data_IF_184296123690
#
_entry.id   IF_184296123690
#
_cell.length_a   1.000
_cell.length_b   1.000
_cell.length_c   1.000
_cell.angle_alpha   90.00
_cell.angle_beta   90.00
_cell.angle_gamma   90.00
#
_symmetry.space_group_name_H-M   'P 1'
#
loop_
_entity.id
_entity.type
_entity.pdbx_description
1 polymer ?
#
# COMPACT_ATOMS: atom_id res chain seq x y z
N UNK A 1 -12.56 -17.43 8.07
CA UNK A 1 -11.27 -15.95 8.27
C UNK A 1 -10.99 -15.57 7.12
N UNK A 2 -10.88 -14.30 7.43
CA UNK A 2 -10.24 -12.98 6.31
C UNK A 2 -9.14 -12.56 6.54
N UNK A 3 -8.62 -12.65 6.01
CA UNK A 3 -6.49 -12.37 6.20
C UNK A 3 -6.19 -11.30 5.16
N UNK A 4 -4.86 -10.77 5.27
CA UNK A 4 -4.33 -9.81 4.58
C UNK A 4 -6.13 -8.93 3.50
N UNK A 5 -6.70 -8.22 4.58
CA UNK A 5 -7.54 -7.32 3.76
C UNK A 5 -7.03 -6.00 4.49
N UNK A 6 -7.70 -5.09 4.10
CA UNK A 6 -7.21 -3.74 4.54
C UNK A 6 -8.19 -2.73 5.52
N UNK A 7 -7.79 -2.59 6.74
CA UNK A 7 -9.35 -1.66 7.41
C UNK A 7 -8.42 -0.02 7.35
N UNK A 8 -9.64 0.56 6.87
CA UNK A 8 -9.13 2.31 6.18
C UNK A 8 -10.81 2.69 7.30
N UNK A 9 -10.60 3.83 7.37
CA UNK A 9 -11.37 4.76 8.29
C UNK A 9 -11.81 6.00 7.02
N UNK A 10 -12.96 5.97 6.38
CA UNK A 10 -13.12 6.91 5.28
C UNK A 10 -14.76 7.54 5.55
N UNK A 11 -14.86 8.43 4.73
CA UNK A 11 -16.38 9.44 4.94
C UNK A 11 -16.92 8.96 6.55
N UNK A 12 -16.17 9.00 7.39
CA UNK A 12 -16.64 8.81 9.32
C UNK A 12 -16.68 7.38 9.29
N UNK A 13 -16.51 6.54 8.51
CA UNK A 13 -16.90 5.38 8.58
C UNK A 13 -15.67 4.11 8.64
N UNK A 14 -16.13 3.07 8.93
CA UNK A 14 -14.94 1.74 8.81
C UNK A 14 -14.92 1.09 7.97
N UNK A 15 -14.43 1.14 7.16
CA UNK A 15 -14.32 0.07 5.75
C UNK A 15 -13.66 -0.84 5.95
N UNK A 16 -13.72 -2.29 6.03
CA UNK A 16 -12.99 -3.44 5.76
C UNK A 16 -12.91 -3.59 4.10
N UNK A 17 -11.80 -3.40 3.63
CA UNK A 17 -11.46 -3.59 2.06
C UNK A 17 -10.94 -5.03 1.97
N UNK A 18 -11.12 -5.67 1.24
CA UNK A 18 -10.81 -7.29 0.51
C UNK A 18 -10.08 -8.68 1.78
N UNK A 19 -9.02 -8.63 1.10
CA UNK A 19 -8.36 -9.77 1.17
C UNK A 19 -8.94 -11.56 1.05
N UNK A 20 -8.73 -12.05 2.04
CA UNK A 20 -8.62 -13.53 1.21
C UNK A 20 -9.82 -14.44 2.90
N UNK A 21 -10.47 -14.89 2.17
CA UNK A 21 -10.71 -16.12 3.28
C UNK A 21 -10.70 -17.58 2.86
N UNK A 22 -10.18 -17.87 4.29
CA UNK A 22 -10.14 -19.41 4.65
C UNK A 22 -11.82 -20.32 4.07
N UNK A 23 -11.41 -21.38 3.36
CA UNK A 23 -12.62 -21.61 2.50
C UNK A 23 -13.20 -22.72 3.56
N UNK A 24 -14.69 -22.76 3.48
CA UNK A 24 -15.26 -23.01 4.71
C UNK A 24 -15.82 -24.38 4.14
N UNK A 25 -15.63 -24.93 2.41
CA UNK A 25 -16.44 -25.94 2.74
C UNK A 25 -15.23 -26.83 1.50
N UNK A 26 -14.07 -27.64 2.26
CA UNK A 26 -13.00 -28.04 2.12
C UNK A 26 -12.91 -29.23 0.89
N UNK A 27 -13.79 -29.66 -0.16
CA UNK A 27 -14.16 -31.51 -0.58
C UNK A 27 -14.37 -31.10 -2.29
N UNK A 28 -14.83 -29.57 -2.38
CA UNK A 28 -15.14 -29.31 -4.05
C UNK A 28 -14.47 -28.70 -4.95
N UNK A 29 -13.44 -27.67 -4.58
CA UNK A 29 -12.59 -26.97 -5.33
C UNK A 29 -11.24 -27.42 -5.60
N UNK A 30 -10.67 -27.17 -6.49
CA UNK A 30 -8.86 -27.30 -6.60
C UNK A 30 -8.22 -26.79 -5.63
N UNK A 31 -7.27 -27.66 -4.81
CA UNK A 31 -6.65 -27.16 -3.62
C UNK A 31 -5.83 -25.74 -3.41
N UNK A 32 -6.13 -24.60 -5.07
CA UNK A 32 -5.40 -23.61 -5.37
C UNK A 32 -6.21 -22.67 -5.25
N UNK A 33 -7.52 -22.75 -4.81
CA UNK A 33 -8.38 -21.57 -5.07
C UNK A 33 -8.94 -21.19 -3.70
N UNK A 34 -8.10 -20.05 -3.37
CA UNK A 34 -7.95 -18.86 -2.34
C UNK A 34 -9.54 -18.37 -2.21
N UNK A 35 -10.38 -18.29 -1.48
CA UNK A 35 -11.46 -17.07 -1.27
C UNK A 35 -10.96 -15.93 -1.52
N UNK A 36 -11.74 -15.28 -2.65
CA UNK A 36 -11.74 -13.72 -2.20
C UNK A 36 -12.70 -13.06 -1.36
N UNK A 37 -12.19 -12.22 -0.31
CA UNK A 37 -13.70 -11.60 0.23
C UNK A 37 -14.05 -10.12 -0.28
N UNK A 38 -15.24 -9.83 0.10
CA UNK A 38 -15.69 -8.45 -0.46
C UNK A 38 -15.32 -7.08 0.06
N UNK A 39 -15.55 -6.11 0.02
CA UNK A 39 -15.63 -4.60 0.62
C UNK A 39 -16.72 -4.66 1.14
N UNK A 40 -16.47 -4.26 2.70
CA UNK A 40 -17.50 -3.82 3.35
C UNK A 40 -17.64 -2.50 4.76
N UNK A 41 -18.47 -1.75 4.71
CA UNK A 41 -18.32 -0.98 5.82
C UNK A 41 -19.45 -1.06 7.18
N UNK A 42 -18.91 -0.61 7.73
CA UNK A 42 -19.40 -0.73 9.60
C UNK A 42 -20.42 0.99 9.40
N UNK A 43 -22.08 0.38 9.92
CA UNK A 43 -22.73 1.76 10.19
C UNK A 43 -22.81 1.68 11.50
N UNK A 44 -22.39 2.30 12.14
CA UNK A 44 -22.41 2.86 13.53
C UNK A 44 -23.48 3.19 14.03
N UNK A 45 -25.18 3.25 13.40
CA UNK A 45 -26.05 4.40 13.46
C UNK A 45 -26.61 2.83 14.01
N UNK A 46 -26.67 1.66 13.16
CA UNK A 46 -27.17 0.59 13.62
C UNK A 46 -26.56 -0.94 13.90
N UNK A 47 -25.25 -0.49 14.16
CA UNK A 47 -24.53 -1.76 14.24
C UNK A 47 -24.11 -2.86 13.30
N UNK A 48 -24.23 -2.65 12.07
CA UNK A 48 -24.46 -3.79 10.64
C UNK A 48 -23.28 -3.29 9.74
N UNK A 49 -22.73 -4.48 9.28
CA UNK A 49 -22.01 -4.44 8.36
C UNK A 49 -22.97 -4.63 6.84
N UNK A 50 -22.44 -3.37 6.09
CA UNK A 50 -23.12 -3.47 4.61
C UNK A 50 -21.89 -3.65 3.64
N UNK A 51 -22.46 -4.46 2.47
CA UNK A 51 -21.57 -4.65 1.45
C UNK A 51 -21.28 -3.24 0.56
N UNK A 52 -20.45 -3.13 0.51
CA UNK A 52 -19.39 -2.10 -0.91
C UNK A 52 -19.49 -2.37 -2.06
N UNK A 53 -20.73 -2.19 -3.26
CA UNK A 53 -20.48 -3.32 -4.07
C UNK A 53 -19.21 -2.02 -5.07
N UNK A 54 -18.91 -2.94 -6.24
CA UNK A 54 -17.69 -2.20 -7.14
C UNK A 54 -16.09 -2.42 -6.09
N UNK A 55 -16.02 -1.99 -5.26
CA UNK A 55 -14.90 -1.48 -4.50
C UNK A 55 -13.65 -3.13 -4.74
N UNK A 56 -14.24 -4.22 -4.77
CA UNK A 56 -13.36 -5.42 -4.43
C UNK A 56 -13.68 -6.19 -5.72
N UNK A 57 -13.88 -5.25 -7.54
CA UNK A 57 -13.68 -6.21 -8.58
C UNK A 57 -12.07 -6.38 -9.13
N UNK A 58 -11.18 -6.35 -8.28
CA UNK A 58 -9.96 -6.07 -8.49
C UNK A 58 -9.70 -7.75 -8.56
N UNK A 59 -9.03 -8.72 -9.69
CA UNK A 59 -8.21 -9.57 -9.30
C UNK A 59 -7.42 -10.10 -8.18
N UNK A 60 -6.70 -8.84 -7.91
CA UNK A 60 -5.93 -8.89 -6.42
C UNK A 60 -5.95 -8.23 -5.77
N UNK A 61 -6.31 -8.62 -4.10
CA UNK A 61 -6.56 -7.66 -3.19
C UNK A 61 -5.62 -6.57 -3.42
N UNK A 62 -5.79 -5.28 -2.82
CA UNK A 62 -4.92 -4.19 -2.39
C UNK A 62 -4.11 -4.35 -0.99
N UNK A 63 -2.84 -4.07 -1.13
CA UNK A 63 -2.10 -4.74 -0.18
C UNK A 63 -2.48 -3.03 0.99
N UNK A 64 -2.17 -1.96 0.49
CA UNK A 64 -2.43 -0.77 1.39
C UNK A 64 -3.69 -0.05 1.05
N UNK A 65 -4.11 0.60 1.40
CA UNK A 65 -4.84 1.53 0.80
C UNK A 65 -5.18 2.56 2.42
N UNK A 66 -4.71 3.98 1.89
CA UNK A 66 -4.88 4.91 2.85
C UNK A 66 -6.19 5.91 2.40
N UNK A 67 -6.74 6.88 3.25
CA UNK A 67 -8.00 7.61 3.00
C UNK A 67 -6.91 9.25 3.08
N UNK A 68 -7.49 9.81 2.32
CA UNK A 68 -6.32 11.72 1.88
C UNK A 68 -7.92 12.19 1.65
N UNK A 69 -7.53 13.30 2.43
CA UNK A 69 -9.18 14.44 1.75
C UNK A 69 -10.15 13.86 1.56
N UNK A 70 -11.08 12.54 1.97
CA UNK A 70 -12.02 12.17 1.52
C UNK A 70 -12.15 10.95 0.33
N UNK A 71 -10.81 10.95 -0.18
CA UNK A 71 -10.62 9.90 -1.43
C UNK A 71 -9.72 8.73 -0.72
N UNK A 72 -10.02 7.50 -1.49
CA UNK A 72 -9.31 6.26 -1.46
C UNK A 72 -8.00 6.52 -2.11
N UNK A 73 -6.63 6.06 -1.64
CA UNK A 73 -5.58 5.86 -2.84
C UNK A 73 -4.94 4.60 -2.24
N UNK A 74 -4.72 3.46 -3.35
CA UNK A 74 -4.03 2.35 -3.01
C UNK A 74 -2.53 2.57 -4.04
N UNK A 75 -1.91 1.55 -3.30
CA UNK A 75 -0.94 1.29 -4.17
C UNK A 75 -0.15 -0.25 -3.69
N UNK A 76 0.07 -0.84 -4.63
CA UNK A 76 0.34 -2.32 -4.89
C UNK A 76 -0.62 -2.94 -4.47
N UNK A 77 -0.43 -4.76 -4.38
CA UNK A 77 -1.47 -5.64 -4.24
C UNK A 77 -1.13 -6.58 -3.46
N UNK A 78 -1.67 -7.62 -2.88
CA UNK A 78 -1.22 -8.48 -1.83
C UNK A 78 0.27 -9.42 -2.94
N UNK A 79 0.00 -9.92 -4.05
CA UNK A 79 0.90 -10.12 -4.73
C UNK A 79 2.31 -9.36 -5.06
N UNK A 80 2.00 -8.07 -4.92
CA UNK A 80 3.42 -7.23 -5.48
C UNK A 80 2.97 -5.79 -4.73
N UNK A 81 3.46 -5.96 -3.80
CA UNK A 81 3.68 -4.89 -2.92
C UNK A 81 3.77 -3.50 -3.37
N UNK A 82 4.05 -3.46 -4.93
CA UNK A 82 4.59 -1.88 -5.67
C UNK A 82 4.00 -2.33 -7.04
N UNK A 83 3.07 -1.85 -8.07
CA UNK A 83 2.22 -2.14 -8.91
C UNK A 83 3.24 -1.27 -9.82
N UNK A 84 4.48 0.02 -9.61
CA UNK A 84 4.41 1.09 -10.51
C UNK A 84 3.68 2.82 -10.47
N UNK A 85 2.96 2.55 -9.50
CA UNK A 85 1.59 3.64 -9.41
C UNK A 85 1.14 3.64 -8.46
N UNK A 86 0.14 4.95 -8.23
CA UNK A 86 -0.73 4.67 -7.41
C UNK A 86 -2.16 5.07 -7.99
N UNK A 87 -3.36 4.06 -7.38
CA UNK A 87 -4.39 4.40 -7.81
C UNK A 87 -4.95 4.95 -7.16
N UNK A 88 -6.44 6.00 -7.32
CA UNK A 88 -7.15 6.41 -6.86
C UNK A 88 -8.56 5.70 -7.12
N UNK A 89 -9.69 5.79 -6.02
CA UNK A 89 -10.86 5.38 -6.06
C UNK A 89 -12.29 6.25 -6.67
N UNK A 90 -12.79 6.33 -7.79
CA UNK A 90 -13.40 7.18 -8.23
C UNK A 90 -15.16 6.73 -7.11
N UNK A 91 -15.21 6.14 -6.12
CA UNK A 91 -16.76 5.34 -6.03
C UNK A 91 -17.44 4.54 -6.83
N UNK A 92 -16.32 3.74 -8.02
CA UNK A 92 -16.58 2.46 -8.65
C UNK A 92 -15.54 1.27 -8.95
N UNK A 93 -14.27 2.71 -9.26
CA UNK A 93 -13.17 1.70 -10.09
C UNK A 93 -12.20 2.31 -9.10
N UNK A 94 -11.08 1.69 -9.44
CA UNK A 94 -9.43 1.69 -9.10
C UNK A 94 -9.01 2.67 -10.02
N UNK A 95 -8.34 3.94 -10.77
CA UNK A 95 -8.17 4.68 -11.24
C UNK A 95 -6.53 4.77 -11.30
N UNK A 96 -5.76 4.60 -12.17
CA UNK A 96 -4.35 5.23 -12.29
C UNK A 96 -4.31 6.71 -12.17
N UNK A 97 -3.67 7.43 -10.91
CA UNK A 97 -3.25 8.75 -10.82
C UNK A 97 -2.23 9.62 -11.84
N UNK A 98 -2.41 10.12 -12.39
CA UNK A 98 -1.27 11.14 -13.15
C UNK A 98 -0.15 11.38 -12.92
N UNK A 99 0.61 11.13 -13.34
CA UNK A 99 1.82 11.37 -13.01
C UNK A 99 2.44 10.95 -11.53
N UNK A 100 2.39 9.63 -11.02
CA UNK A 100 1.97 8.52 -10.13
C UNK A 100 2.96 7.77 -10.24
N UNK A 101 3.62 7.89 -11.54
CA UNK A 101 4.86 6.83 -11.93
C UNK A 101 5.73 7.16 -10.91
N UNK A 102 6.29 6.61 -9.84
CA UNK A 102 7.52 6.75 -9.10
C UNK A 102 8.87 5.33 -9.82
N UNK A 103 9.70 5.54 -10.30
CA UNK A 103 10.34 5.07 -11.23
C UNK A 103 11.10 4.58 -9.90
N UNK A 104 11.79 5.26 -9.10
CA UNK A 104 12.90 4.50 -7.98
C UNK A 104 12.11 3.97 -7.18
N UNK A 105 10.65 3.75 -7.22
CA UNK A 105 9.86 2.76 -5.74
C UNK A 105 10.19 1.63 -6.64
N UNK A 106 10.43 1.07 -8.11
CA UNK A 106 10.57 0.00 -9.01
C UNK A 106 11.66 -0.48 -8.97
N UNK A 107 12.76 0.39 -9.25
CA UNK A 107 14.51 0.58 -9.18
C UNK A 107 15.12 1.79 -9.07
N UNK A 108 16.29 1.22 -8.26
CA UNK A 108 16.93 2.30 -7.56
C UNK A 108 18.04 2.57 -7.95
N UNK A 109 18.04 2.57 -9.17
CA UNK A 109 18.87 2.90 -10.35
C UNK A 109 19.18 4.97 -10.66
N UNK A 110 17.63 5.33 -10.27
CA UNK A 110 18.23 6.90 -10.18
C UNK A 110 18.75 7.47 -8.56
N UNK A 111 18.77 6.27 -7.00
CA UNK A 111 19.43 6.79 -6.07
C UNK A 111 20.76 6.24 -6.04
N UNK A 112 21.27 5.42 -7.31
CA UNK A 112 22.76 4.82 -7.31
C UNK A 112 23.14 5.78 -8.53
N UNK A 113 24.80 5.02 -8.63
CA UNK A 113 25.71 5.51 -9.66
C UNK A 113 25.16 5.06 -10.19
N UNK A 114 25.08 4.72 -11.91
CA UNK A 114 24.76 3.99 -13.03
C UNK A 114 25.24 2.93 -13.37
N UNK A 115 26.30 2.71 -12.47
CA UNK A 115 27.35 1.66 -13.03
C UNK A 115 27.13 0.40 -12.14
N UNK A 116 26.12 0.57 -11.01
CA UNK A 116 25.74 -0.82 -10.24
C UNK A 116 24.58 -1.73 -10.29
N UNK A 117 24.76 -2.71 -10.25
CA UNK A 117 23.55 -3.81 -10.47
C UNK A 117 22.06 -3.48 -9.33
N UNK A 118 20.85 -2.88 -9.99
CA UNK A 118 19.95 -2.88 -9.32
C UNK A 118 19.76 -3.88 -7.98
N UNK A 119 19.58 -3.02 -6.99
CA UNK A 119 19.80 -3.53 -5.53
C UNK A 119 17.90 -3.99 -5.57
N UNK A 120 17.82 -4.48 -4.25
CA UNK A 120 16.62 -5.42 -4.37
C UNK A 120 15.82 -5.05 -3.57
N UNK A 121 14.25 -4.29 -3.48
CA UNK A 121 14.10 -3.68 -2.66
C UNK A 121 13.39 -4.79 -1.77
N UNK A 122 13.06 -4.94 -0.72
CA UNK A 122 13.52 -5.65 0.77
C UNK A 122 11.81 -5.33 1.11
N UNK A 123 11.66 -4.05 0.78
CA UNK A 123 10.06 -4.07 1.76
C UNK A 123 8.94 -2.55 1.25
N UNK A 124 8.30 -2.46 1.55
CA UNK A 124 7.40 -1.16 0.74
C UNK A 124 6.04 -0.96 1.87
N UNK A 125 5.79 0.66 2.24
CA UNK A 125 4.49 0.67 3.11
C UNK A 125 4.17 2.20 2.73
N UNK A 126 2.98 2.53 3.10
CA UNK A 126 2.67 3.68 2.67
C UNK A 126 1.90 4.14 3.76
N UNK A 127 2.19 5.48 3.93
CA UNK A 127 1.41 5.93 5.43
C UNK A 127 0.75 7.59 4.82
N UNK A 128 0.10 7.81 5.29
CA UNK A 128 -0.69 9.22 4.49
C UNK A 128 -0.56 10.50 5.87
N UNK A 129 -0.13 11.43 5.15
CA UNK A 129 -0.09 12.62 6.48
C UNK A 129 -0.46 14.01 5.67
N UNK A 130 -1.23 14.43 5.86
CA UNK A 130 -1.93 15.61 5.26
C UNK A 130 -2.46 15.14 3.93
N UNK A 131 -1.95 16.22 2.80
CA UNK A 131 -2.45 15.66 1.36
C UNK A 131 -1.12 14.96 0.70
N UNK A 132 -0.14 14.20 1.52
CA UNK A 132 0.59 13.52 1.06
C UNK A 132 1.18 11.94 1.89
N UNK A 133 1.38 11.20 0.72
CA UNK A 133 1.66 9.91 1.11
C UNK A 133 3.07 9.82 1.32
N UNK A 134 3.90 8.93 2.50
CA UNK A 134 4.76 8.55 1.96
C UNK A 134 5.21 6.98 2.19
N UNK A 135 6.01 6.75 1.47
CA UNK A 135 6.45 5.38 1.02
C UNK A 135 7.56 4.68 1.91
N UNK A 136 7.79 4.24 2.74
CA UNK A 136 8.99 3.74 3.24
C UNK A 136 9.31 2.23 2.39
N UNK A 137 10.47 2.70 1.67
CA UNK A 137 11.00 1.60 0.94
C UNK A 137 12.15 0.95 1.84
N UNK A 138 12.96 -0.03 1.36
CA UNK A 138 13.83 -0.45 2.19
C UNK A 138 14.58 -1.46 1.14
N UNK A 139 15.64 -1.32 0.73
CA UNK A 139 16.87 -2.08 -0.48
C UNK A 139 18.05 -2.40 0.43
N UNK A 140 17.88 -3.63 -0.41
CA UNK A 140 19.38 -4.51 -0.23
C UNK A 140 20.28 -4.57 -1.09
N UNK A 141 21.73 -3.44 -0.99
CA UNK A 141 22.59 -3.87 -1.81
C UNK A 141 23.09 -5.36 -2.34
N UNK A 142 23.72 -5.29 -3.67
CA UNK A 142 23.91 -6.91 -4.29
C UNK A 142 25.49 -6.92 -3.33
N UNK A 143 25.35 -8.49 -2.77
CA UNK A 143 26.41 -8.67 -2.19
C UNK A 143 26.82 -8.16 -0.40
N UNK A 144 25.47 -7.39 -0.09
CA UNK A 144 25.27 -6.70 1.48
C UNK A 144 24.15 -8.17 1.69
N UNK A 145 24.41 -8.64 2.84
CA UNK A 145 23.80 -9.68 3.54
C UNK A 145 23.18 -8.40 4.92
N UNK A 146 23.49 -7.63 5.78
CA UNK A 146 23.11 -7.17 6.67
C UNK A 146 23.21 -5.49 6.43
N UNK A 147 23.70 -5.00 6.09
CA UNK A 147 23.46 -3.46 5.22
C UNK A 147 22.43 -3.21 4.91
N UNK A 148 21.41 -1.89 4.97
CA UNK A 148 20.11 -1.81 4.74
C UNK A 148 20.39 -0.08 4.18
N UNK A 149 19.45 0.20 3.20
CA UNK A 149 18.83 1.61 2.71
C UNK A 149 17.55 1.53 2.82
N UNK A 150 17.24 2.63 3.72
CA UNK A 150 15.93 3.45 3.65
C UNK A 150 15.46 4.56 3.01
N UNK A 151 14.86 4.43 2.37
CA UNK A 151 14.79 5.79 1.54
C UNK A 151 13.21 6.09 1.47
N UNK A 152 12.81 7.13 1.90
CA UNK A 152 11.44 7.78 2.31
C UNK A 152 11.16 8.31 0.52
N UNK A 153 10.01 8.05 0.00
CA UNK A 153 9.61 8.92 -1.34
C UNK A 153 7.92 9.61 -0.61
N UNK A 154 7.92 10.86 -1.21
CA UNK A 154 6.97 11.40 -0.60
C UNK A 154 6.22 11.68 -2.03
N UNK A 155 4.53 11.76 -2.24
CA UNK A 155 3.71 12.17 -3.06
C UNK A 155 2.78 13.12 -3.00
N UNK A 156 2.66 14.30 -3.34
CA UNK A 156 1.78 15.27 -3.20
C UNK A 156 0.09 15.07 -3.81
N UNK A 157 -0.79 14.31 -3.07
CA UNK A 157 -1.80 13.53 -3.94
C UNK A 157 -2.88 15.26 -4.45
N UNK A 158 -2.42 16.48 -4.29
CA UNK A 158 -2.83 17.31 -4.99
C UNK A 158 -1.91 18.25 -6.13
N UNK A 159 -0.74 17.83 -6.32
CA UNK A 159 0.14 18.00 -7.57
C UNK A 159 -0.45 17.44 -9.11
N UNK A 160 -0.08 18.69 -9.63
CA UNK A 160 -0.88 18.39 -10.89
C UNK A 160 0.30 17.25 -12.29
N UNK A 161 1.37 17.71 -11.72
CA UNK A 161 2.54 17.24 -12.58
C UNK A 161 3.81 17.31 -11.04
N UNK A 162 4.51 16.35 -11.43
CA UNK A 162 5.98 15.87 -10.63
C UNK A 162 5.73 16.34 -8.97
N UNK A 163 4.87 15.74 -8.47
CA UNK A 163 4.55 15.66 -6.77
C UNK A 163 5.26 14.58 -6.32
N UNK A 164 5.87 13.67 -6.69
CA UNK A 164 7.13 12.81 -6.27
C UNK A 164 8.24 13.61 -5.84
N UNK A 165 9.02 13.64 -4.41
CA UNK A 165 10.07 13.52 -4.33
C UNK A 165 10.99 12.31 -3.53
N UNK A 166 12.21 12.67 -3.03
CA UNK A 166 12.87 11.59 -2.41
C UNK A 166 13.21 12.48 -1.11
N UNK A 167 13.39 11.77 0.12
CA UNK A 167 14.17 12.45 0.94
C UNK A 167 15.40 11.25 0.77
N UNK A 168 16.75 12.09 1.61
CA UNK A 168 17.84 11.27 2.07
C UNK A 168 18.01 10.17 1.92
N UNK A 169 18.58 9.41 1.57
CA UNK A 169 18.48 8.07 2.22
C UNK A 169 19.29 7.34 3.38
N UNK A 170 18.23 6.83 4.14
CA UNK A 170 19.71 6.59 5.43
C UNK A 170 20.54 4.72 5.54
N UNK A 171 21.25 4.67 5.58
CA UNK A 171 22.29 3.48 5.85
C UNK A 171 21.99 2.76 6.96
N UNK A 172 21.50 1.53 7.72
CA UNK A 172 21.27 1.03 7.95
C UNK A 172 21.75 -0.24 8.43
N UNK A 173 22.53 -0.59 9.98
CA UNK A 173 23.15 -2.22 9.68
C UNK A 173 22.07 -2.71 10.90
N UNK A 174 22.05 -3.98 10.44
CA UNK A 174 21.30 -5.06 10.68
C UNK A 174 20.27 -5.32 10.03
N UNK A 175 19.65 -6.99 9.75
CA UNK A 175 18.19 -7.47 9.25
C UNK A 175 16.83 -6.24 9.68
N UNK A 176 16.52 -6.15 8.98
CA UNK A 176 14.99 -5.39 8.96
C UNK A 176 13.97 -6.19 7.98
N UNK A 177 12.55 -7.05 8.87
CA UNK A 177 11.80 -7.48 7.72
C UNK A 177 10.67 -6.39 8.49
N UNK A 178 9.95 -5.72 7.73
CA UNK A 178 8.99 -4.49 7.98
C UNK A 178 7.96 -5.63 7.50
N UNK A 179 6.47 -5.25 8.60
CA UNK A 179 5.07 -6.05 8.67
C UNK A 179 4.86 -4.79 7.53
N UNK A 180 4.05 -5.67 7.13
CA UNK A 180 3.26 -4.76 5.78
C UNK A 180 2.40 -3.09 5.25
N UNK A 181 2.26 -2.62 7.04
CA UNK A 181 1.94 -1.88 7.43
C UNK A 181 2.30 -0.38 8.29
N UNK A 182 2.33 0.40 7.55
CA UNK A 182 2.76 2.11 8.26
C UNK A 182 1.54 2.66 9.23
N UNK A 183 1.70 3.14 10.10
CA UNK A 183 0.77 3.64 10.86
C UNK A 183 1.31 5.18 10.87
N UNK A 184 0.73 6.27 11.24
CA UNK A 184 0.97 7.35 11.55
C UNK A 184 0.33 7.56 12.84
N UNK A 185 1.24 8.17 13.58
CA UNK A 185 0.68 8.12 15.23
C UNK A 185 1.20 10.17 15.58
N UNK A 186 -0.13 10.38 15.64
CA UNK A 186 -0.22 12.21 16.08
C UNK A 186 0.20 12.47 17.31
N UNK A 187 1.49 12.85 18.03
CA UNK A 187 1.57 12.80 19.38
C UNK A 187 0.48 14.63 19.39
N UNK A 188 -0.24 15.21 19.89
CA UNK A 188 -0.86 16.62 20.62
C UNK A 188 0.37 17.04 21.00
N UNK A 189 0.50 18.12 20.88
CA UNK A 189 1.72 19.13 21.52
C UNK A 189 0.92 19.68 22.75
N UNK A 190 1.28 19.28 23.64
CA UNK A 190 1.25 20.14 24.88
C UNK A 190 1.39 21.20 25.13
#
# INVERSE_FOLDING_TARGET
>A
MRYKCVGVTWQGKIHVIGGFAEKADLDKLPWNTIGRCSAEVYNSDNAKWDLVMGMWQLDVPPNQIVAVDEKLFSSGDCLNAWKGHIEEYDGKFWNEVEGSHLETLSSPNSVWDANWPPAKRIYITMAAIGSKLFFLAGYRKPGETSRLMSVVHVFDTWAKRDGGRSLEPTEEEGEKELCSHACVVFLPNN
#
